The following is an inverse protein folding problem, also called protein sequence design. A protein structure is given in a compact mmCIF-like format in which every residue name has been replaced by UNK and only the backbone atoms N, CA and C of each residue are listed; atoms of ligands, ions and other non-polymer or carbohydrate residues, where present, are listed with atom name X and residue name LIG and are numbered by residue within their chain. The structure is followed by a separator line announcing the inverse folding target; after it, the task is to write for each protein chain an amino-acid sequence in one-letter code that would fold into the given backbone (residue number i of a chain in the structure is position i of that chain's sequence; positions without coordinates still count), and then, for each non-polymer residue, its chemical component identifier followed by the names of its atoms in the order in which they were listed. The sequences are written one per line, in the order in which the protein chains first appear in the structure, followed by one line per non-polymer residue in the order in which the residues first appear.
data_IF_061386915180
#
_entry.id   IF_061386915180
#
_cell.length_a   1.000
_cell.length_b   1.000
_cell.length_c   1.000
_cell.angle_alpha   90.00
_cell.angle_beta   90.00
_cell.angle_gamma   90.00
#
_symmetry.space_group_name_H-M   'P 1'
#
loop_
_entity.id
_entity.type
_entity.pdbx_description
1 polymer ?
#
# COMPACT_ATOMS: atom_id res chain seq x y z
N UNK A 1 12.25 15.10 20.01
CA UNK A 1 12.20 14.52 18.89
C UNK A 1 12.61 13.61 18.56
N UNK A 2 12.76 13.11 17.38
CA UNK A 2 13.76 12.14 17.00
C UNK A 2 13.95 12.34 15.66
N UNK A 3 15.05 12.03 14.55
CA UNK A 3 15.51 12.40 13.90
C UNK A 3 15.23 10.59 12.61
N UNK A 4 14.96 10.95 11.64
CA UNK A 4 14.18 9.28 10.98
C UNK A 4 14.82 10.08 9.85
N UNK A 5 15.38 8.34 9.31
CA UNK A 5 16.00 8.42 8.00
C UNK A 5 15.90 7.39 7.26
N UNK A 6 14.84 7.36 5.94
CA UNK A 6 14.82 6.04 5.02
C UNK A 6 15.73 6.38 3.65
N UNK A 7 15.98 5.21 3.71
CA UNK A 7 17.47 5.36 2.09
C UNK A 7 17.24 3.80 1.94
N UNK A 8 17.28 4.07 0.70
CA UNK A 8 17.63 2.45 0.04
C UNK A 8 19.17 2.24 0.18
N UNK A 9 19.49 1.16 0.13
CA UNK A 9 21.04 0.15 0.22
C UNK A 9 21.31 -0.60 -0.83
N UNK A 10 22.05 -0.42 -1.49
CA UNK A 10 22.30 -1.79 -2.80
C UNK A 10 23.85 -2.16 -1.79
N UNK A 11 24.61 -2.89 -3.17
CA UNK A 11 26.19 -3.29 -2.69
C UNK A 11 27.24 -2.14 -2.71
N UNK A 12 26.97 -0.70 -3.00
CA UNK A 12 27.70 0.16 -3.24
C UNK A 12 27.28 0.64 -1.99
N UNK A 13 26.49 0.40 -0.83
CA UNK A 13 25.88 1.16 -0.02
C UNK A 13 24.51 1.83 -0.09
N UNK A 14 24.63 3.37 0.50
CA UNK A 14 23.19 3.73 0.35
C UNK A 14 23.24 4.99 -0.90
N UNK A 15 22.10 4.48 -1.54
CA UNK A 15 21.61 4.56 -2.63
C UNK A 15 20.82 6.45 -2.55
N UNK A 16 22.21 7.52 -2.62
CA UNK A 16 21.94 8.63 -1.84
C UNK A 16 20.36 9.82 -2.39
N UNK A 17 19.89 9.82 -3.39
CA UNK A 17 19.16 10.46 -4.34
C UNK A 17 18.01 9.88 -3.43
N UNK A 18 18.05 8.62 -2.83
CA UNK A 18 16.69 8.28 -2.32
C UNK A 18 16.48 8.61 -0.72
N UNK A 19 17.76 9.13 0.02
CA UNK A 19 18.01 9.50 1.24
C UNK A 19 16.57 10.56 1.45
N UNK A 20 15.85 9.93 2.47
CA UNK A 20 14.94 10.93 2.91
C UNK A 20 14.96 11.03 4.55
N UNK A 21 15.41 12.56 4.75
CA UNK A 21 15.82 12.79 6.49
C UNK A 21 14.76 14.02 7.12
N UNK A 22 14.78 13.30 7.92
CA UNK A 22 13.33 14.15 8.75
C UNK A 22 13.24 14.20 10.45
N UNK A 23 12.88 15.50 10.79
CA UNK A 23 12.66 15.33 12.45
C UNK A 23 11.09 14.76 12.49
N UNK A 24 11.00 13.70 13.08
CA UNK A 24 9.76 13.36 13.74
C UNK A 24 9.10 14.23 14.94
N UNK A 25 7.88 14.48 14.36
CA UNK A 25 7.14 15.74 15.13
C UNK A 25 5.66 14.85 14.96
N UNK A 26 4.40 15.38 15.89
CA UNK A 26 3.38 15.04 15.50
C UNK A 26 2.76 15.22 13.94
N UNK A 27 2.84 16.26 12.97
CA UNK A 27 2.94 16.78 11.93
C UNK A 27 3.88 15.67 11.16
N UNK A 28 4.47 15.38 11.24
CA UNK A 28 5.38 14.93 10.32
C UNK A 28 6.30 13.52 11.18
N UNK A 29 5.88 12.41 10.69
CA UNK A 29 6.02 11.14 11.16
C UNK A 29 6.08 10.00 10.05
N UNK A 30 7.13 9.10 10.70
CA UNK A 30 6.53 7.47 9.79
C UNK A 30 5.67 7.03 9.81
N UNK A 31 5.18 6.99 8.82
CA UNK A 31 3.64 6.61 8.35
C UNK A 31 3.29 5.92 7.16
N UNK A 32 2.40 5.17 7.10
CA UNK A 32 1.25 4.56 5.65
C UNK A 32 1.38 5.52 4.23
N UNK A 33 1.35 7.07 4.74
CA UNK A 33 1.03 8.02 3.72
C UNK A 33 2.56 8.23 3.62
N UNK A 34 3.42 8.74 4.43
CA UNK A 34 4.97 8.56 4.28
C UNK A 34 5.50 8.09 3.47
N UNK A 35 5.72 6.66 4.00
CA UNK A 35 6.36 5.85 3.26
C UNK A 35 5.89 5.68 1.75
N UNK A 36 4.39 5.82 1.82
CA UNK A 36 3.72 5.80 -0.02
C UNK A 36 4.46 6.26 -0.41
N UNK A 37 4.58 8.01 -0.64
CA UNK A 37 4.99 8.90 -1.43
C UNK A 37 6.62 9.04 -1.18
N UNK A 38 7.43 8.47 -0.64
CA UNK A 38 8.77 7.52 -0.60
C UNK A 38 8.86 6.54 -1.59
N UNK A 39 8.28 5.81 -1.52
CA UNK A 39 7.90 4.43 -2.29
C UNK A 39 8.17 5.52 -4.31
N UNK A 40 6.86 6.03 -4.23
CA UNK A 40 6.38 6.47 -5.28
C UNK A 40 7.61 7.55 -5.88
N UNK A 41 8.03 8.12 -4.98
CA UNK A 41 9.20 9.06 -5.53
C UNK A 41 10.60 8.21 -6.24
N UNK A 42 10.79 7.62 -5.07
CA UNK A 42 11.64 6.20 -5.39
C UNK A 42 12.23 5.63 -6.06
N UNK A 43 11.08 4.82 -6.83
CA UNK A 43 10.73 4.55 -7.71
C UNK A 43 10.50 5.25 -8.84
N UNK A 44 10.13 6.02 -9.52
CA UNK A 44 10.06 7.12 -10.00
C UNK A 44 11.86 7.62 -10.36
N UNK A 45 12.48 7.47 -9.74
CA UNK A 45 13.69 7.97 -9.57
C UNK A 45 14.44 6.90 -10.39
N UNK A 46 14.38 5.51 -9.52
CA UNK A 46 15.11 4.56 -10.19
C UNK A 46 14.61 4.14 -11.48
N UNK A 47 13.90 4.41 -11.85
CA UNK A 47 13.07 3.94 -13.23
C UNK A 47 13.71 4.73 -14.30
N UNK A 48 13.87 6.68 -13.88
CA UNK A 48 14.84 7.55 -14.66
C UNK A 48 16.61 6.83 -14.82
N UNK A 49 16.99 6.56 -13.66
CA UNK A 49 18.26 6.07 -13.18
C UNK A 49 18.38 5.14 -14.41
N UNK A 50 17.59 3.85 -13.98
CA UNK A 50 18.66 2.72 -15.02
C UNK A 50 17.37 2.53 -16.16
N UNK A 51 16.71 3.12 -16.26
CA UNK A 51 16.39 3.14 -17.95
C UNK A 51 14.56 2.04 -17.70
N UNK A 52 14.17 1.77 -19.28
CA UNK A 52 12.79 0.67 -18.90
C UNK A 52 13.56 -0.64 -19.05
N UNK A 53 14.35 -0.95 -19.75
CA UNK A 53 15.18 -2.40 -19.44
C UNK A 53 15.33 -3.28 -19.00
N UNK A 54 16.00 -2.08 -17.57
CA UNK A 54 16.28 -2.96 -16.34
C UNK A 54 14.86 -3.26 -14.98
N UNK A 55 15.44 -4.63 -14.89
CA UNK A 55 13.83 -5.15 -13.96
C UNK A 55 15.18 -4.66 -12.53
N UNK A 56 13.75 -4.40 -11.99
CA UNK A 56 14.00 -3.20 -10.73
C UNK A 56 13.43 -3.48 -9.71
N UNK A 57 13.49 -4.37 -8.50
CA UNK A 57 13.19 -4.92 -7.19
C UNK A 57 13.64 -4.47 -6.06
N UNK A 58 12.65 -3.61 -5.30
CA UNK A 58 12.78 -3.03 -3.80
C UNK A 58 12.36 -4.13 -2.76
N UNK A 59 13.62 -4.52 -2.38
CA UNK A 59 13.24 -5.32 -0.39
C UNK A 59 12.93 -4.58 -0.04
N UNK A 60 11.48 -4.61 0.80
CA UNK A 60 11.47 -3.99 2.27
C UNK A 60 11.38 -5.27 3.14
N UNK A 61 10.81 -4.74 4.40
CA UNK A 61 10.96 -5.33 5.55
C UNK A 61 9.66 -5.33 5.43
N UNK A 62 9.09 -6.27 6.27
CA UNK A 62 7.38 -6.64 6.69
C UNK A 62 6.58 -6.31 7.47
N UNK A 63 6.36 -4.59 7.69
CA UNK A 63 6.28 -4.00 8.73
C UNK A 63 4.90 -3.80 8.03
N UNK A 64 3.19 -3.86 9.53
CA UNK A 64 2.38 -3.45 9.22
C UNK A 64 2.07 -2.30 8.49
N UNK A 65 2.66 -0.88 8.64
CA UNK A 65 2.91 0.20 7.78
C UNK A 65 3.16 0.33 6.16
N UNK A 66 3.90 -0.77 5.96
CA UNK A 66 4.21 -0.79 4.25
C UNK A 66 3.03 -1.47 3.69
N UNK A 67 1.86 -2.06 4.00
CA UNK A 67 1.15 -3.16 4.39
C UNK A 67 -0.22 -2.65 4.03
N UNK A 68 -0.36 -1.03 3.69
CA UNK A 68 -1.78 -0.93 3.30
C UNK A 68 -2.56 -1.46 2.25
N UNK A 69 -3.71 -1.70 2.48
CA UNK A 69 -4.24 -2.78 1.52
C UNK A 69 -5.09 -1.44 0.71
N UNK A 70 -5.18 -1.52 -0.47
CA UNK A 70 -5.90 -0.71 -1.92
C UNK A 70 -7.27 -0.63 -1.34
N UNK A 71 -8.04 0.08 -1.48
CA UNK A 71 -9.75 0.36 -1.09
C UNK A 71 -10.33 -0.63 -1.73
N UNK A 72 -9.97 -1.35 -2.91
CA UNK A 72 -10.41 -2.44 -3.63
C UNK A 72 -10.23 -3.85 -2.72
N UNK A 73 -9.21 -3.97 -2.39
CA UNK A 73 -9.29 -5.45 -1.66
C UNK A 73 -9.02 -5.22 0.06
N UNK A 74 -9.53 -3.73 0.47
CA UNK A 74 -9.75 -3.72 1.83
C UNK A 74 -10.69 -4.61 2.53
N UNK A 75 -10.92 -5.28 3.73
CA UNK A 75 -12.07 -6.11 3.90
C UNK A 75 -13.24 -5.18 4.49
N UNK A 76 -14.21 -4.89 4.41
CA UNK A 76 -15.54 -4.32 4.87
C UNK A 76 -14.99 -4.86 6.99
N UNK A 77 -15.36 -3.49 7.24
CA UNK A 77 -15.39 -3.74 8.78
C UNK A 77 -16.36 -3.82 9.43
N UNK A 78 -16.55 -4.52 10.79
CA UNK A 78 -17.78 -4.33 11.74
C UNK A 78 -18.08 -2.99 12.33
N UNK A 79 -17.45 -1.83 12.39
CA UNK A 79 -17.53 -0.37 12.19
C UNK A 79 -18.33 0.23 10.74
N UNK A 80 -18.39 -0.42 9.70
CA UNK A 80 -18.47 -0.27 8.65
C UNK A 80 -20.10 0.26 8.70
N UNK A 81 -20.39 1.48 8.05
CA UNK A 81 -21.91 1.32 7.55
C UNK A 81 -22.85 0.38 6.87
N UNK A 82 -23.79 -0.17 6.79
CA UNK A 82 -24.34 -1.04 6.14
C UNK A 82 -24.37 -0.92 4.43
N UNK A 83 -24.49 0.38 4.27
CA UNK A 83 -24.59 1.22 3.05
C UNK A 83 -23.27 0.85 2.08
N UNK A 84 -21.71 1.07 2.89
CA UNK A 84 -20.46 1.07 2.21
C UNK A 84 -20.15 -0.74 2.37
N UNK A 85 -20.88 -1.49 2.97
CA UNK A 85 -20.51 -2.62 2.69
C UNK A 85 -21.19 -3.30 2.05
N UNK A 86 -22.62 -3.14 1.41
CA UNK A 86 -23.53 -3.41 0.17
C UNK A 86 -22.40 -2.29 -1.12
N UNK A 87 -22.12 -1.08 -1.11
CA UNK A 87 -20.79 -0.66 -2.03
C UNK A 87 -19.55 -1.43 -2.52
N UNK A 88 -19.56 -2.15 -1.77
CA UNK A 88 -17.83 -2.71 -1.63
C UNK A 88 -18.21 -4.30 -2.32
N UNK A 89 -19.68 -4.92 -1.87
CA UNK A 89 -19.97 -6.05 -2.83
C UNK A 89 -20.41 -5.53 -3.99
N UNK A 90 -21.03 -4.70 -4.46
CA UNK A 90 -21.27 -4.48 -5.61
C UNK A 90 -20.10 -4.09 -6.66
N UNK A 91 -18.76 -3.28 -5.97
CA UNK A 91 -17.84 -3.02 -6.38
C UNK A 91 -16.95 -4.18 -6.88
N UNK A 92 -17.41 -5.27 -6.06
CA UNK A 92 -16.96 -6.82 -6.84
C UNK A 92 -17.85 -7.64 -7.55
N UNK A 93 -18.87 -7.10 -7.89
CA UNK A 93 -19.99 -8.49 -8.88
C UNK A 93 -20.44 -9.52 -7.46
N UNK A 94 -20.63 -9.12 -6.27
CA UNK A 94 -21.44 -9.75 -5.54
C UNK A 94 -22.29 -9.31 -4.93
N UNK A 95 -23.82 -10.33 -5.72
CA UNK A 95 -25.06 -10.07 -5.18
C UNK A 95 -25.62 -9.81 -3.62
N UNK A 96 -26.68 -9.21 -3.41
CA UNK A 96 -26.63 -8.37 -2.70
C UNK A 96 -27.89 -8.98 -1.96
N UNK A 97 -28.26 -10.27 -1.04
CA UNK A 97 -29.51 -10.47 -0.62
C UNK A 97 -30.47 -8.98 -0.30
N UNK A 98 -31.94 -9.07 -0.79
CA UNK A 98 -32.62 -7.47 -0.73
C UNK A 98 -32.60 -7.64 1.06
N UNK A 99 -32.89 -8.82 1.72
CA UNK A 99 -33.03 -8.75 3.17
C UNK A 99 -32.05 -8.72 4.47
N UNK A 100 -31.09 -8.82 3.70
CA UNK A 100 -29.58 -9.21 4.20
C UNK A 100 -29.35 -8.32 5.21
N UNK A 101 -29.13 -8.70 6.77
CA UNK A 101 -28.60 -8.09 7.79
C UNK A 101 -27.09 -7.68 7.28
N UNK A 102 -26.67 -6.72 8.64
CA UNK A 102 -25.12 -6.16 8.50
C UNK A 102 -24.35 -7.42 8.42
N UNK A 103 -24.74 -8.40 9.52
CA UNK A 103 -23.88 -9.74 9.79
C UNK A 103 -23.53 -10.47 8.72
N UNK A 104 -24.79 -10.58 8.06
CA UNK A 104 -24.41 -11.63 6.29
C UNK A 104 -24.03 -11.12 5.75
N UNK A 105 -23.70 -9.45 5.45
CA UNK A 105 -23.20 -8.77 4.36
C UNK A 105 -21.81 -9.33 4.87
N UNK A 106 -21.07 -8.84 5.52
CA UNK A 106 -19.75 -9.00 6.35
C UNK A 106 -19.77 -10.72 5.96
N UNK A 107 -20.37 -11.60 6.58
CA UNK A 107 -20.23 -12.71 5.90
C UNK A 107 -20.04 -13.26 4.43
N UNK A 108 -21.07 -12.83 3.67
CA UNK A 108 -20.74 -12.82 2.21
C UNK A 108 -19.44 -12.41 1.81
N UNK A 109 -19.41 -11.14 2.10
CA UNK A 109 -17.71 -10.04 1.87
C UNK A 109 -16.40 -11.37 2.05
N UNK A 110 -16.17 -11.59 3.48
CA UNK A 110 -15.43 -12.21 3.95
C UNK A 110 -15.41 -13.69 3.18
N UNK A 111 -15.63 -14.46 3.03
CA UNK A 111 -15.96 -15.29 1.73
C UNK A 111 -15.56 -15.08 0.60
N UNK A 112 -15.63 -13.91 0.11
CA UNK A 112 -15.62 -13.54 -1.10
C UNK A 112 -14.13 -12.63 -1.42
N UNK A 113 -13.47 -12.42 -0.30
CA UNK A 113 -12.00 -11.52 -0.77
C UNK A 113 -11.39 -11.47 -1.40
N UNK A 114 -11.10 -10.51 -2.55
CA UNK A 114 -10.51 -10.86 -3.67
C UNK A 114 -8.45 -10.89 -2.94
N UNK A 115 -7.86 -11.04 -4.24
CA UNK A 115 -6.06 -11.37 -3.36
C UNK A 115 -5.51 -10.20 -2.97
N UNK A 116 -5.42 -9.85 -2.22
CA UNK A 116 -4.08 -8.59 -1.42
C UNK A 116 -3.91 -7.93 -2.59
N UNK A 117 -4.21 -6.50 -2.85
CA UNK A 117 -3.36 -5.63 -3.29
C UNK A 117 -2.69 -4.48 -2.11
N UNK A 118 -1.73 -4.34 -2.20
CA UNK A 118 -0.89 -3.29 -1.33
C UNK A 118 -0.42 -1.95 -2.18
N UNK A 119 -1.09 -0.80 -1.56
CA UNK A 119 -0.51 0.68 -2.15
C UNK A 119 0.51 0.59 -2.56
N UNK A 120 1.28 0.44 -1.40
CA UNK A 120 3.01 0.60 -1.96
C UNK A 120 3.67 -0.13 -3.28
N UNK A 121 2.95 -1.32 -3.70
CA UNK A 121 2.83 -1.97 -4.19
C UNK A 121 2.81 -1.22 -6.22
N UNK A 122 1.26 -0.80 -5.76
CA UNK A 122 0.80 -0.48 -6.94
C UNK A 122 0.92 1.29 -7.50
N UNK A 123 2.08 1.30 -6.42
CA UNK A 123 2.22 3.14 -6.95
C UNK A 123 4.02 2.52 -6.92
N UNK A 124 4.74 1.49 -6.87
CA UNK A 124 6.36 1.33 -7.35
C UNK A 124 5.74 0.77 -9.23
N UNK A 125 4.53 -0.22 -8.79
CA UNK A 125 4.39 -0.73 -10.60
C UNK A 125 4.03 0.18 -11.58
N UNK A 126 3.63 1.45 -10.92
CA UNK A 126 3.06 2.10 -11.96
C UNK A 126 4.91 2.89 -12.52
N UNK A 127 5.61 2.40 -11.97
CA UNK A 127 7.16 2.80 -12.98
C UNK A 127 8.05 1.67 -13.25
N UNK A 128 6.81 0.34 -13.27
CA UNK A 128 7.70 -0.63 -13.72
C UNK A 128 8.43 -1.17 -12.57
N UNK A 129 8.09 -0.85 -11.34
CA UNK A 129 9.13 -1.39 -10.07
C UNK A 129 8.51 -2.88 -9.22
N UNK A 130 9.24 -3.27 -9.16
CA UNK A 130 8.85 -4.75 -8.16
C UNK A 130 8.86 -4.53 -6.90
N UNK A 131 7.96 -4.81 -6.19
CA UNK A 131 8.24 -4.83 -4.48
C UNK A 131 8.54 -6.47 -3.97
N UNK A 132 9.16 -6.39 -3.24
CA UNK A 132 9.25 -8.08 -2.56
C UNK A 132 9.27 -7.86 -0.71
N UNK A 133 9.16 -8.33 0.20
CA UNK A 133 8.78 -8.84 1.28
C UNK A 133 9.12 -10.29 1.85
#
# INVERSE_FOLDING_TARGET
SRLVISALMGNAGFHRSSIDIFESTEDNRMDSSHFLAWIDRTASLLRKEFGIYTRIVLVIDNAPWHNRLTNYTMPPKRSWRKEHIIQWLNAHNIDVPVKAVKTELLDIAMKNLPEKRYETDEAAKKYNVDILR
#
